data_IF_252223186273
#
_entry.id   IF_252223186273
#
_cell.length_a   1.000
_cell.length_b   1.000
_cell.length_c   1.000
_cell.angle_alpha   90.00
_cell.angle_beta   90.00
_cell.angle_gamma   90.00
#
_symmetry.space_group_name_H-M   'P 1'
#
loop_
_entity.id
_entity.type
_entity.pdbx_description
1 polymer ?
#
# COMPACT_ATOMS: atom_id res chain seq x y z
N UNK A 1 -18.75 -32.11 -13.29
CA UNK A 1 -18.22 -30.83 -12.60
C UNK A 1 -17.73 -30.05 -13.49
N UNK A 2 -17.91 -28.55 -13.70
CA UNK A 2 -17.43 -28.07 -14.79
C UNK A 2 -15.94 -27.22 -14.40
N UNK A 3 -15.23 -27.35 -14.57
CA UNK A 3 -13.95 -26.76 -13.72
C UNK A 3 -13.85 -24.84 -14.42
N UNK A 4 -13.67 -23.98 -13.50
CA UNK A 4 -14.72 -22.11 -13.26
C UNK A 4 -13.36 -22.05 -14.41
N UNK A 5 -14.49 -21.27 -15.31
CA UNK A 5 -13.47 -20.59 -16.94
C UNK A 5 -12.96 -19.71 -15.80
N UNK A 6 -11.40 -19.17 -15.90
CA UNK A 6 -10.56 -18.34 -15.82
C UNK A 6 -10.71 -16.78 -14.57
N UNK A 7 -9.94 -17.04 -13.66
CA UNK A 7 -10.50 -15.50 -12.79
C UNK A 7 -10.87 -14.38 -13.27
N UNK A 8 -10.62 -14.14 -14.52
CA UNK A 8 -11.53 -13.00 -14.45
C UNK A 8 -13.09 -12.89 -14.78
N UNK A 9 -13.93 -14.17 -15.00
CA UNK A 9 -15.32 -15.15 -15.12
C UNK A 9 -15.49 -15.14 -13.52
N UNK A 10 -15.01 -14.73 -11.87
CA UNK A 10 -15.08 -15.20 -10.53
C UNK A 10 -14.74 -14.35 -9.65
N UNK A 11 -14.24 -12.87 -10.45
CA UNK A 11 -14.19 -11.46 -9.38
C UNK A 11 -15.15 -11.17 -9.67
N UNK A 12 -15.09 -10.14 -8.87
CA UNK A 12 -15.00 -10.29 -7.10
C UNK A 12 -15.73 -11.55 -6.45
N UNK A 13 -14.71 -12.05 -5.58
CA UNK A 13 -15.74 -13.40 -5.43
C UNK A 13 -16.84 -12.70 -4.34
N UNK A 14 -17.65 -14.20 -3.90
CA UNK A 14 -18.22 -13.91 -2.73
C UNK A 14 -17.95 -13.82 -1.22
N UNK A 15 -18.66 -12.78 -0.50
CA UNK A 15 -18.03 -11.99 0.38
C UNK A 15 -18.17 -12.56 1.52
N UNK A 16 -18.67 -13.97 1.40
CA UNK A 16 -18.36 -15.81 2.83
C UNK A 16 -17.19 -16.70 1.95
N UNK A 17 -16.67 -16.47 0.83
CA UNK A 17 -15.57 -17.33 0.29
C UNK A 17 -14.72 -17.75 1.32
N UNK A 18 -14.07 -16.48 2.37
CA UNK A 18 -13.37 -17.03 3.13
C UNK A 18 -13.99 -17.76 4.50
N UNK A 19 -13.83 -18.48 5.01
CA UNK A 19 -14.14 -18.78 6.23
C UNK A 19 -12.84 -18.60 7.40
N UNK A 20 -13.71 -17.44 8.11
CA UNK A 20 -12.66 -16.98 9.05
C UNK A 20 -12.56 -17.34 10.25
N UNK A 21 -12.31 -18.49 11.04
CA UNK A 21 -12.27 -18.73 12.25
C UNK A 21 -12.13 -17.25 13.27
N UNK A 22 -12.37 -17.30 14.58
CA UNK A 22 -11.97 -16.33 15.34
C UNK A 22 -10.53 -16.63 15.87
N UNK A 23 -9.94 -15.54 15.64
CA UNK A 23 -8.33 -16.17 16.37
C UNK A 23 -8.22 -16.01 17.93
N UNK A 24 -7.08 -17.32 18.43
CA UNK A 24 -6.81 -16.70 20.01
C UNK A 24 -5.95 -15.63 20.32
N UNK A 25 -6.42 -14.88 21.42
CA UNK A 25 -5.91 -13.94 21.79
C UNK A 25 -4.39 -13.51 21.75
N UNK A 26 -3.50 -14.48 21.75
CA UNK A 26 -2.03 -15.06 21.72
C UNK A 26 -1.28 -14.97 19.55
N UNK A 27 -2.55 -15.26 19.19
CA UNK A 27 -2.24 -15.33 17.68
C UNK A 27 -2.54 -13.73 17.27
N UNK A 28 -3.55 -13.08 17.52
CA UNK A 28 -4.13 -12.09 17.40
C UNK A 28 -2.44 -10.65 18.14
N UNK A 29 -2.92 -11.11 19.23
CA UNK A 29 -1.22 -10.14 19.63
C UNK A 29 -0.32 -10.03 18.86
N UNK A 30 0.41 -11.55 18.51
CA UNK A 30 1.40 -11.64 17.47
C UNK A 30 1.09 -10.77 16.42
N UNK A 31 0.10 -10.99 15.17
CA UNK A 31 -0.37 -10.30 14.32
C UNK A 31 -0.45 -9.18 14.83
N UNK A 32 -0.76 -8.80 15.56
CA UNK A 32 -0.89 -6.62 15.42
C UNK A 32 0.79 -6.49 16.04
N UNK A 33 1.53 -7.20 16.86
CA UNK A 33 2.92 -6.69 16.57
C UNK A 33 3.91 -6.96 15.62
N UNK A 34 3.55 -7.89 14.92
CA UNK A 34 4.23 -7.91 13.43
C UNK A 34 3.57 -6.71 12.18
N UNK A 35 2.60 -6.24 12.35
CA UNK A 35 2.34 -5.55 11.43
C UNK A 35 2.58 -3.70 11.77
N UNK A 36 2.51 -3.88 13.24
CA UNK A 36 3.39 -2.43 13.82
C UNK A 36 4.82 -2.38 13.92
N UNK A 37 6.07 -3.91 13.68
CA UNK A 37 6.74 -3.67 13.80
C UNK A 37 7.54 -3.25 11.84
N UNK A 38 6.36 -4.04 11.28
CA UNK A 38 6.64 -3.21 9.85
C UNK A 38 6.61 -2.09 9.16
N UNK A 39 5.50 -1.88 10.27
CA UNK A 39 5.04 0.08 10.03
C UNK A 39 6.27 0.63 10.76
N UNK A 40 7.00 0.55 12.28
CA UNK A 40 7.76 1.60 12.31
C UNK A 40 9.32 1.20 11.56
N UNK A 41 9.91 -0.04 10.79
CA UNK A 41 10.67 -0.03 9.79
C UNK A 41 10.35 0.88 8.95
N UNK A 42 9.46 0.79 8.60
CA UNK A 42 9.33 1.95 7.20
C UNK A 42 9.33 3.48 7.44
N UNK A 43 8.94 3.39 8.70
CA UNK A 43 8.96 5.14 9.32
C UNK A 43 10.64 5.64 9.54
N UNK A 44 11.04 4.32 10.34
CA UNK A 44 12.62 4.63 10.69
C UNK A 44 13.91 4.48 9.47
N UNK A 45 12.98 4.04 8.23
CA UNK A 45 14.01 3.93 6.72
C UNK A 45 13.80 5.07 6.24
N UNK A 46 12.71 5.91 6.80
CA UNK A 46 12.41 7.06 6.04
C UNK A 46 13.91 8.24 6.26
N UNK A 47 13.80 8.55 7.81
CA UNK A 47 14.99 9.36 8.05
C UNK A 47 16.32 8.64 8.42
N UNK A 48 16.44 7.19 8.31
CA UNK A 48 17.73 6.84 8.65
C UNK A 48 18.96 7.47 7.70
N UNK A 49 19.90 7.91 8.43
CA UNK A 49 21.07 8.24 7.86
C UNK A 49 22.02 7.36 7.03
N UNK A 50 21.74 5.65 7.60
CA UNK A 50 22.49 5.14 6.82
C UNK A 50 21.34 4.19 5.71
N UNK A 51 20.69 5.34 5.08
CA UNK A 51 19.74 4.50 4.26
C UNK A 51 20.22 5.41 2.81
N UNK A 52 21.09 4.85 1.93
CA UNK A 52 21.95 5.13 0.46
C UNK A 52 20.68 4.97 -0.21
N UNK A 53 20.25 6.37 -0.87
CA UNK A 53 19.30 6.37 -2.08
C UNK A 53 19.72 6.62 -3.33
N UNK A 54 19.44 5.83 -4.71
CA UNK A 54 20.22 6.51 -5.67
C UNK A 54 19.01 5.94 -7.08
N UNK A 55 18.76 7.37 -7.29
CA UNK A 55 17.85 8.25 -8.43
C UNK A 55 17.46 7.62 -9.62
N UNK A 56 16.92 6.34 -9.76
CA UNK A 56 16.71 5.60 -10.64
C UNK A 56 15.99 6.62 -11.86
N UNK A 57 14.86 7.38 -11.47
CA UNK A 57 14.01 8.13 -12.62
C UNK A 57 12.97 9.34 -12.15
N UNK A 58 12.93 10.68 -12.06
CA UNK A 58 12.10 11.35 -11.88
C UNK A 58 11.03 11.77 -13.48
N UNK A 59 9.63 11.01 -12.86
CA UNK A 59 8.54 11.38 -13.84
C UNK A 59 7.42 11.84 -13.25
N UNK A 60 6.96 13.11 -13.92
CA UNK A 60 5.21 13.30 -13.28
C UNK A 60 5.38 13.97 -11.38
N UNK A 61 6.69 14.58 -11.05
CA UNK A 61 6.60 15.02 -9.89
C UNK A 61 7.04 13.67 -8.88
N UNK A 62 7.54 12.61 -9.43
CA UNK A 62 7.73 11.19 -8.29
C UNK A 62 9.21 11.48 -9.02
N UNK A 63 9.83 11.02 -7.78
CA UNK A 63 11.43 10.71 -7.40
C UNK A 63 11.48 9.33 -7.36
N UNK A 64 12.11 8.07 -7.97
CA UNK A 64 12.21 6.67 -8.23
C UNK A 64 13.27 6.69 -7.95
N UNK A 65 14.10 6.00 -6.55
CA UNK A 65 14.91 5.55 -6.18
C UNK A 65 15.09 3.85 -6.10
N UNK A 66 16.18 3.39 -5.73
CA UNK A 66 16.48 2.01 -5.41
C UNK A 66 17.62 2.14 -4.35
N UNK A 67 17.28 1.70 -3.32
CA UNK A 67 18.37 1.42 -1.71
C UNK A 67 19.60 0.63 -2.73
N UNK A 68 21.03 1.63 -2.04
CA UNK A 68 22.68 1.12 -2.51
C UNK A 68 23.02 0.27 -1.60
N UNK A 69 22.58 0.24 -0.28
CA UNK A 69 22.73 -0.30 0.54
C UNK A 69 21.60 -1.60 1.27
N UNK A 70 21.23 -2.10 1.17
CA UNK A 70 19.50 -3.29 1.30
C UNK A 70 20.15 -3.13 3.13
N UNK A 71 19.06 -2.59 3.88
CA UNK A 71 19.23 -2.77 5.33
C UNK A 71 19.58 -4.54 5.54
N UNK A 72 21.04 -4.76 6.56
CA UNK A 72 21.04 -6.33 6.28
C UNK A 72 19.62 -7.06 6.75
N UNK A 73 19.92 -8.04 5.65
CA UNK A 73 18.34 -8.25 5.27
C UNK A 73 18.42 -9.40 6.69
N UNK A 74 19.47 -9.84 7.97
CA UNK A 74 19.36 -10.68 9.19
C UNK A 74 17.88 -10.42 9.75
N UNK A 75 17.42 -9.65 9.85
CA UNK A 75 16.12 -9.66 10.75
C UNK A 75 14.79 -9.64 10.11
N UNK A 76 14.74 -9.65 8.85
CA UNK A 76 13.68 -9.89 7.37
C UNK A 76 12.86 -11.29 7.81
N UNK A 77 13.53 -12.08 7.55
CA UNK A 77 12.89 -13.87 7.57
C UNK A 77 12.61 -14.31 8.47
N UNK A 78 13.06 -13.82 9.57
CA UNK A 78 12.72 -15.34 11.20
C UNK A 78 11.44 -14.83 11.52
N UNK A 79 10.66 -14.05 11.13
CA UNK A 79 9.23 -13.86 11.79
C UNK A 79 8.15 -14.18 11.09
N UNK A 80 8.54 -14.94 9.78
CA UNK A 80 7.63 -15.38 8.81
C UNK A 80 7.78 -16.78 8.63
N UNK A 81 9.08 -17.63 8.78
CA UNK A 81 9.59 -18.79 8.36
C UNK A 81 9.44 -19.43 9.62
N UNK A 82 9.07 -19.21 10.78
CA UNK A 82 8.86 -20.60 12.19
C UNK A 82 7.64 -20.13 12.72
N UNK A 83 7.35 -21.13 12.58
CA UNK A 83 6.03 -21.83 13.28
C UNK A 83 4.46 -22.32 12.32
N UNK A 84 5.06 -23.06 11.37
CA UNK A 84 3.69 -23.88 10.97
C UNK A 84 4.38 -25.53 10.50
N UNK A 85 4.94 -25.91 10.98
CA UNK A 85 5.41 -27.48 11.26
C UNK A 85 4.62 -28.08 12.29
N UNK A 86 3.38 -28.89 11.88
CA UNK A 86 3.23 -29.51 12.72
C UNK A 86 3.67 -31.07 12.63
N UNK A 87 4.16 -31.59 13.49
CA UNK A 87 4.82 -32.66 13.27
C UNK A 87 4.23 -34.65 12.49
N UNK A 88 4.76 -34.29 11.30
CA UNK A 88 4.70 -35.88 10.81
C UNK A 88 6.01 -35.97 10.53
N UNK A 89 6.40 -37.52 11.79
CA UNK A 89 7.51 -38.01 11.75
C UNK A 89 8.23 -39.07 10.22
N UNK A 90 8.73 -38.69 9.60
CA UNK A 90 9.84 -39.64 8.80
C UNK A 90 11.24 -39.49 8.45
N UNK A 91 12.00 -39.88 9.51
CA UNK A 91 13.48 -39.56 9.43
C UNK A 91 14.12 -40.50 8.18
N UNK A 92 14.42 -39.87 7.17
CA UNK A 92 15.60 -40.43 6.33
C UNK A 92 16.54 -39.80 5.93
N UNK A 93 17.98 -40.15 6.48
CA UNK A 93 18.74 -39.11 6.29
C UNK A 93 19.50 -39.24 5.03
N UNK A 94 20.12 -38.53 4.51
CA UNK A 94 21.46 -38.74 2.89
C UNK A 94 21.58 -36.96 2.83
N UNK A 95 22.95 -37.17 2.52
CA UNK A 95 23.74 -35.74 2.37
C UNK A 95 24.27 -35.65 0.73
N UNK A 96 23.18 -34.71 0.51
CA UNK A 96 23.24 -33.97 -0.56
C UNK A 96 22.57 -32.67 -0.92
N UNK A 97 24.04 -31.88 -1.14
CA UNK A 97 23.91 -30.17 -2.28
C UNK A 97 22.77 -29.54 -2.00
N UNK A 98 23.58 -28.40 -1.43
CA UNK A 98 22.88 -27.15 -1.59
C UNK A 98 22.61 -26.67 -2.80
N UNK A 99 21.87 -26.77 -3.75
CA UNK A 99 21.94 -26.10 -4.83
C UNK A 99 21.05 -24.58 -4.32
N UNK A 100 22.23 -23.64 -4.33
CA UNK A 100 21.52 -22.17 -4.30
C UNK A 100 20.49 -21.54 -5.43
N UNK A 101 19.18 -22.19 -5.53
CA UNK A 101 18.45 -21.50 -6.29
C UNK A 101 18.09 -20.22 -5.84
N UNK A 102 18.61 -19.11 -6.63
CA UNK A 102 18.88 -17.68 -6.32
C UNK A 102 17.96 -17.21 -5.94
N UNK A 103 17.29 -17.06 -4.67
CA UNK A 103 16.26 -15.56 -4.38
C UNK A 103 16.57 -14.90 -4.54
N UNK A 104 16.00 -14.36 -5.85
CA UNK A 104 16.18 -13.02 -6.71
C UNK A 104 16.17 -11.86 -5.48
N UNK A 105 16.94 -11.12 -5.44
CA UNK A 105 17.48 -10.08 -4.38
C UNK A 105 16.40 -8.65 -4.51
N UNK A 106 15.72 -9.24 -3.41
CA UNK A 106 14.06 -8.23 -3.45
C UNK A 106 14.69 -6.49 -3.28
N UNK A 107 14.57 -6.34 -4.20
CA UNK A 107 15.45 -4.73 -4.65
C UNK A 107 14.43 -3.59 -3.70
N UNK A 108 14.33 -2.95 -2.54
CA UNK A 108 13.35 -1.80 -1.93
C UNK A 108 14.01 -0.82 -2.92
N UNK A 109 12.48 -0.26 -3.59
CA UNK A 109 12.63 1.11 -4.26
C UNK A 109 11.62 1.81 -3.43
N UNK A 110 11.65 3.44 -3.55
CA UNK A 110 10.76 4.08 -3.33
C UNK A 110 10.59 5.01 -4.43
N UNK A 111 9.22 5.21 -4.38
CA UNK A 111 8.66 6.52 -4.58
C UNK A 111 8.38 7.89 -3.66
N UNK A 112 8.95 9.11 -4.25
CA UNK A 112 8.83 10.46 -3.23
C UNK A 112 8.04 11.54 -4.13
N UNK A 113 7.26 12.14 -3.27
CA UNK A 113 6.97 13.46 -4.59
C UNK A 113 6.18 14.03 -2.75
N UNK A 114 5.89 15.56 -2.75
CA UNK A 114 5.44 16.42 -1.87
C UNK A 114 3.93 16.58 -2.38
N UNK A 115 3.38 16.74 -1.30
CA UNK A 115 1.75 17.23 -2.33
C UNK A 115 1.23 18.31 -0.95
N UNK A 116 -0.02 19.31 -1.22
CA UNK A 116 -0.67 20.37 -0.46
C UNK A 116 -1.77 19.48 0.31
N UNK A 117 -2.02 19.24 1.32
CA UNK A 117 -2.80 18.39 2.14
C UNK A 117 -2.01 18.39 3.21
N UNK A 118 -3.38 18.33 4.08
CA UNK A 118 -3.13 17.27 5.82
C UNK A 118 -3.01 15.96 5.41
N UNK A 119 -2.45 15.54 7.01
CA UNK A 119 -2.79 14.27 7.28
C UNK A 119 -3.26 13.76 7.32
N UNK A 120 -4.60 14.26 8.10
CA UNK A 120 -6.60 13.93 7.85
C UNK A 120 -6.64 13.67 6.66
N UNK A 121 -6.61 14.82 5.54
CA UNK A 121 -7.09 14.39 4.46
C UNK A 121 -6.28 13.70 3.80
N UNK A 122 -5.24 12.83 4.10
CA UNK A 122 -4.72 12.02 3.31
C UNK A 122 -5.17 10.56 3.95
N UNK A 123 -4.96 10.51 5.36
CA UNK A 123 -6.08 8.83 6.03
C UNK A 123 -7.45 9.00 5.54
N UNK A 124 -7.65 10.11 5.56
CA UNK A 124 -9.06 9.57 4.56
C UNK A 124 -9.27 8.84 3.29
N UNK A 125 -7.99 8.87 2.25
CA UNK A 125 -8.08 8.40 1.26
C UNK A 125 -7.53 6.69 1.98
N UNK A 126 -7.55 6.04 2.27
CA UNK A 126 -6.96 5.04 2.78
C UNK A 126 -8.11 4.24 3.75
N UNK A 127 -9.33 5.28 4.12
CA UNK A 127 -10.34 4.34 4.90
C UNK A 127 -11.48 3.49 3.89
N UNK A 128 -11.47 2.54 4.30
CA UNK A 128 -12.44 1.41 4.16
C UNK A 128 -12.96 1.40 3.66
N UNK A 129 -14.25 2.16 4.27
CA UNK A 129 -15.51 2.34 4.56
C UNK A 129 -16.18 3.36 4.00
N UNK A 130 -15.56 4.55 3.50
CA UNK A 130 -16.18 5.63 2.82
C UNK A 130 -16.11 6.06 1.28
N UNK A 131 -15.65 4.97 0.30
CA UNK A 131 -15.67 4.65 -0.69
C UNK A 131 -14.91 5.98 -1.44
N UNK A 132 -13.77 6.69 -0.60
CA UNK A 132 -13.34 7.67 -1.67
C UNK A 132 -11.66 7.56 -1.44
N UNK A 133 -11.31 6.33 -2.37
CA UNK A 133 -10.08 5.92 -1.65
C UNK A 133 -9.26 6.44 -2.97
N UNK A 134 -7.74 6.59 -2.69
CA UNK A 134 -6.37 6.30 -3.46
C UNK A 134 -7.38 4.42 -4.86
N UNK A 135 -7.62 4.02 -3.65
CA UNK A 135 -8.22 2.59 -4.26
C UNK A 135 -9.33 2.60 -5.42
N UNK A 136 -10.19 3.99 -5.55
CA UNK A 136 -10.73 4.11 -6.60
C UNK A 136 -9.90 4.40 -7.97
N UNK A 137 -8.65 4.97 -7.29
CA UNK A 137 -8.04 5.30 -8.66
C UNK A 137 -7.53 4.23 -9.09
N UNK A 138 -6.94 3.03 -8.47
CA UNK A 138 -6.31 1.73 -8.64
C UNK A 138 -7.30 0.69 -9.40
N UNK A 139 -7.13 1.06 -11.16
CA UNK A 139 -7.88 0.65 -11.54
C UNK A 139 -7.55 -0.70 -11.99
N UNK A 140 -6.31 -1.71 -11.03
CA UNK A 140 -5.65 -2.55 -11.50
C UNK A 140 -6.09 -3.67 -10.52
N UNK A 141 -6.87 -3.13 -9.23
CA UNK A 141 -7.68 -3.84 -8.48
C UNK A 141 -8.75 -4.64 -9.01
N UNK A 142 -8.49 -5.76 -8.86
CA UNK A 142 -10.03 -6.07 -9.43
C UNK A 142 -10.96 -6.79 -8.45
N UNK A 143 -10.40 -7.19 -6.86
CA UNK A 143 -11.15 -7.68 -5.58
C UNK A 143 -10.56 -7.06 -4.55
N UNK A 144 -10.93 -6.95 -3.00
CA UNK A 144 -10.72 -6.88 -2.03
C UNK A 144 -11.23 -7.39 -1.02
N UNK A 145 -10.70 -7.76 0.25
CA UNK A 145 -11.59 -8.02 0.91
C UNK A 145 -10.37 -8.04 2.49
N UNK A 146 -11.59 -7.47 3.69
CA UNK A 146 -10.77 -7.28 5.18
C UNK A 146 -11.20 -8.53 5.88
N UNK A 147 -10.36 -9.70 5.91
CA UNK A 147 -10.91 -10.90 6.58
C UNK A 147 -11.08 -10.54 8.26
N UNK A 148 -10.16 -9.99 8.72
CA UNK A 148 -9.73 -9.17 10.31
C UNK A 148 -9.73 -8.00 10.52
N UNK A 149 -10.40 -7.40 11.63
CA UNK A 149 -10.20 -6.13 12.02
C UNK A 149 -9.51 -6.58 13.22
N UNK A 150 -8.17 -6.72 13.49
CA UNK A 150 -7.54 -6.49 14.87
C UNK A 150 -7.46 -5.55 15.79
N UNK A 151 -7.28 -4.43 15.19
CA UNK A 151 -7.37 -2.85 15.87
C UNK A 151 -8.29 -1.83 15.39
N UNK A 152 -9.14 -1.14 15.66
CA UNK A 152 -10.14 -0.37 15.11
C UNK A 152 -9.74 0.88 15.73
N UNK A 153 -9.94 2.34 15.20
CA UNK A 153 -10.07 3.21 15.48
C UNK A 153 -10.58 3.80 16.90
N UNK A 154 -10.43 4.97 17.77
CA UNK A 154 -10.29 5.04 18.92
C UNK A 154 -10.83 6.61 18.74
N UNK A 155 -11.53 6.85 19.55
CA UNK A 155 -11.40 8.46 20.14
C UNK A 155 -10.44 9.10 20.62
N UNK A 156 -9.77 8.41 21.39
CA UNK A 156 -8.12 8.64 21.78
C UNK A 156 -7.06 8.70 20.23
N UNK A 157 -6.80 7.64 19.36
CA UNK A 157 -6.43 7.12 18.43
C UNK A 157 -7.53 7.01 17.03
N UNK A 158 -7.68 7.77 16.52
CA UNK A 158 -9.02 7.66 15.37
C UNK A 158 -8.32 7.04 14.41
N UNK A 159 -7.03 7.53 14.08
CA UNK A 159 -6.69 6.89 12.93
C UNK A 159 -5.33 5.78 13.16
N UNK A 160 -5.43 5.16 14.16
CA UNK A 160 -4.83 3.82 14.42
C UNK A 160 -6.08 2.36 13.84
N UNK A 161 -4.95 1.64 13.30
CA UNK A 161 -6.12 0.42 12.62
C UNK A 161 -4.59 -0.60 11.98
N UNK A 162 -4.92 -1.80 12.18
CA UNK A 162 -4.55 -2.86 12.31
C UNK A 162 -5.34 -4.14 11.77
N UNK A 163 -5.53 -4.76 10.29
CA UNK A 163 -6.42 -5.37 9.90
C UNK A 163 -5.42 -6.93 8.64
N UNK A 164 -6.42 -7.70 8.31
CA UNK A 164 -5.78 -8.62 7.64
C UNK A 164 -6.44 -8.63 6.35
N UNK A 165 -5.94 -8.37 5.07
CA UNK A 165 -6.64 -7.74 4.08
C UNK A 165 -6.14 -8.60 2.89
N UNK A 166 -7.08 -9.32 2.59
CA UNK A 166 -7.01 -9.98 1.02
C UNK A 166 -7.48 -8.93 -0.17
N UNK A 167 -6.11 -8.97 -1.42
CA UNK A 167 -6.32 -8.32 -2.67
C UNK A 167 -6.02 -8.80 -3.78
N UNK A 168 -6.84 -8.93 -4.78
CA UNK A 168 -6.56 -9.46 -5.76
C UNK A 168 -6.17 -8.17 -7.12
N UNK A 169 -4.99 -8.29 -7.69
CA UNK A 169 -4.88 -7.33 -8.40
C UNK A 169 -4.28 -7.62 -10.60
N UNK A 170 -4.61 -6.83 -10.90
CA UNK A 170 -4.61 -7.27 -12.40
C UNK A 170 -2.97 -7.26 -12.93
N UNK A 171 -2.65 -7.99 -13.51
CA UNK A 171 -1.34 -8.49 -14.03
C UNK A 171 -0.86 -7.24 -14.81
N UNK A 172 0.17 -6.37 -14.85
CA UNK A 172 0.49 -5.35 -16.11
C UNK A 172 1.04 -6.32 -17.25
N UNK A 173 1.53 -7.40 -17.17
CA UNK A 173 2.17 -7.97 -17.84
C UNK A 173 0.89 -9.07 -18.88
N UNK A 174 0.95 -9.32 -19.96
CA UNK A 174 0.35 -9.61 -21.13
C UNK A 174 0.53 -11.01 -20.74
N UNK A 175 -0.51 -12.09 -20.99
CA UNK A 175 -0.46 -13.50 -20.56
C UNK A 175 -0.08 -13.90 -19.71
N UNK A 176 0.40 -13.61 -18.74
CA UNK A 176 0.25 -13.65 -17.07
C UNK A 176 -0.67 -13.74 -16.23
N UNK A 177 -0.76 -14.65 -15.18
CA UNK A 177 -1.77 -14.91 -14.17
C UNK A 177 -1.63 -13.32 -13.01
N UNK A 178 -3.37 -13.39 -13.22
CA UNK A 178 -3.51 -11.91 -11.89
C UNK A 178 -2.54 -12.50 -10.61
N UNK A 179 -2.31 -11.85 -9.79
CA UNK A 179 -1.79 -11.61 -8.15
C UNK A 179 -2.82 -11.49 -7.51
N UNK A 180 -2.92 -12.28 -6.30
CA UNK A 180 -3.27 -12.00 -4.72
C UNK A 180 -2.67 -11.96 -4.07
N UNK A 181 -2.59 -11.15 -3.00
CA UNK A 181 -1.58 -10.72 -1.81
C UNK A 181 -2.65 -11.31 -0.48
N UNK A 182 -2.01 -11.62 0.44
CA UNK A 182 -2.52 -11.75 2.03
C UNK A 182 -1.54 -11.14 2.73
N UNK A 183 -1.94 -10.04 3.58
CA UNK A 183 -1.37 -9.05 4.28
C UNK A 183 -1.86 -8.73 5.64
N UNK A 184 -0.71 -8.35 6.60
CA UNK A 184 -1.02 -7.29 7.69
C UNK A 184 -1.41 -5.80 7.00
N UNK A 185 -2.18 -5.03 7.30
CA UNK A 185 -2.23 -3.70 6.89
C UNK A 185 -2.36 -2.53 8.41
N UNK A 186 -1.26 -1.88 8.17
CA UNK A 186 -1.31 -0.89 9.98
C UNK A 186 -1.49 0.48 9.54
N UNK A 187 -1.81 1.32 10.16
CA UNK A 187 -1.71 2.51 10.20
C UNK A 187 -1.23 2.98 11.75
N UNK A 188 -0.37 4.45 11.66
CA UNK A 188 0.16 4.56 12.94
C UNK A 188 0.30 6.24 12.93
N UNK A 189 0.02 6.55 13.63
CA UNK A 189 0.67 8.32 13.72
C UNK A 189 2.00 8.09 14.36
N UNK A 190 2.98 9.20 14.05
CA UNK A 190 4.44 9.35 14.77
C UNK A 190 4.83 10.73 14.92
N UNK A 191 5.69 10.87 15.18
CA UNK A 191 6.35 11.91 15.42
C UNK A 191 7.73 11.71 15.19
N UNK A 192 8.20 12.52 14.24
CA UNK A 192 9.77 12.25 13.25
C UNK A 192 10.80 12.84 14.54
N UNK A 193 12.18 12.26 14.77
CA UNK A 193 13.24 12.72 15.37
C UNK A 193 13.24 14.39 15.71
N UNK A 194 12.95 15.21 14.89
CA UNK A 194 12.35 16.79 14.19
C UNK A 194 11.42 17.34 14.77
N UNK A 195 10.07 16.54 15.59
CA UNK A 195 8.93 16.79 16.28
C UNK A 195 8.47 17.26 15.15
N UNK A 196 8.53 16.32 13.95
CA UNK A 196 6.76 17.06 13.22
C UNK A 196 6.46 15.64 12.79
N UNK A 197 4.61 15.83 12.78
CA UNK A 197 3.93 15.07 13.18
C UNK A 197 4.29 14.13 11.64
N UNK A 198 3.75 12.62 11.65
CA UNK A 198 3.77 11.90 10.35
C UNK A 198 2.45 10.51 10.74
N UNK A 199 2.31 9.72 9.48
CA UNK A 199 1.60 8.82 9.47
C UNK A 199 1.81 8.16 8.20
N UNK A 200 1.77 6.88 8.90
CA UNK A 200 2.76 5.41 8.09
C UNK A 200 1.22 4.69 7.96
N UNK A 201 1.71 3.98 6.88
CA UNK A 201 0.26 2.97 5.94
C UNK A 201 1.68 2.07 5.99
N UNK A 202 1.46 0.62 6.32
CA UNK A 202 2.66 -0.69 5.57
C UNK A 202 1.29 -2.17 5.78
N UNK A 203 2.19 -2.57 4.87
CA UNK A 203 1.66 -3.44 4.29
C UNK A 203 2.85 -4.51 4.53
N UNK A 204 2.26 -5.67 5.32
CA UNK A 204 3.01 -7.06 5.21
C UNK A 204 2.71 -8.21 4.84
N UNK A 205 2.93 -8.94 3.81
CA UNK A 205 2.68 -10.62 3.81
C UNK A 205 2.72 -11.25 4.84
N UNK A 206 1.71 -12.30 4.87
CA UNK A 206 1.39 -13.62 6.05
C UNK A 206 0.84 -14.62 5.04
N UNK A 207 1.04 -15.30 6.39
CA UNK A 207 -0.01 -17.03 5.57
C UNK A 207 -1.12 -17.09 6.83
N UNK A 208 -2.49 -17.48 6.32
CA UNK A 208 -3.43 -18.06 7.28
C UNK A 208 -4.12 -19.17 6.55
N UNK A 209 -4.66 -20.19 7.18
CA UNK A 209 -4.98 -21.49 6.73
C UNK A 209 -6.36 -20.90 6.10
N UNK A 210 -7.20 -20.02 6.53
CA UNK A 210 -8.60 -19.81 5.98
C UNK A 210 -8.55 -19.32 4.89
N UNK A 211 -6.98 -18.79 4.05
CA UNK A 211 -6.89 -17.59 3.12
C UNK A 211 -5.36 -18.83 2.43
N UNK A 212 -5.78 -19.97 1.51
CA UNK A 212 -4.58 -20.79 1.23
C UNK A 212 -4.24 -20.14 0.13
N UNK A 213 -3.40 -20.29 -0.93
CA UNK A 213 -3.53 -20.03 -1.94
C UNK A 213 -4.19 -20.47 -3.00
N UNK A 214 -4.63 -19.81 -3.72
CA UNK A 214 -6.26 -19.83 -4.88
C UNK A 214 -5.87 -20.41 -6.37
N UNK A 215 -4.86 -21.14 -6.57
CA UNK A 215 -4.22 -21.90 -7.55
C UNK A 215 -5.26 -22.53 -8.52
N UNK A 216 -6.41 -22.86 -8.02
CA UNK A 216 -7.59 -23.17 -8.80
C UNK A 216 -8.23 -21.91 -9.44
N UNK A 217 -8.18 -20.96 -9.35
CA UNK A 217 -8.69 -19.68 -9.81
C UNK A 217 -7.41 -19.19 -10.75
N UNK A 218 -6.33 -20.05 -10.77
CA UNK A 218 -5.02 -19.27 -11.67
C UNK A 218 -4.77 -18.19 -11.26
N UNK A 219 -4.53 -17.83 -9.94
CA UNK A 219 -3.96 -16.84 -9.13
C UNK A 219 -2.64 -17.17 -8.87
N UNK A 220 -1.67 -15.85 -8.88
CA UNK A 220 -0.49 -16.23 -8.68
C UNK A 220 -0.15 -15.40 -6.85
N UNK A 221 -0.23 -16.39 -5.72
CA UNK A 221 0.17 -15.52 -4.55
C UNK A 221 0.91 -14.69 -4.61
N UNK A 222 0.92 -13.51 -4.88
CA UNK A 222 2.43 -12.80 -4.23
C UNK A 222 2.53 -12.38 -3.12
N UNK A 223 4.15 -11.39 -2.46
CA UNK A 223 4.37 -11.31 -1.40
C UNK A 223 4.63 -9.61 -1.44
N UNK A 224 4.03 -9.05 -0.66
CA UNK A 224 5.01 -7.51 0.00
C UNK A 224 5.41 -7.41 1.51
N UNK A 225 6.64 -6.87 1.62
CA UNK A 225 7.31 -6.84 2.67
C UNK A 225 7.80 -5.32 3.43
N UNK A 226 7.55 -5.08 4.55
CA UNK A 226 7.76 -3.84 5.11
C UNK A 226 7.51 -2.76 3.90
N UNK A 227 6.62 -2.99 3.33
CA UNK A 227 5.58 -1.82 2.40
C UNK A 227 4.41 -0.94 2.21
N UNK A 228 4.54 0.19 1.80
CA UNK A 228 3.28 1.29 2.20
C UNK A 228 3.91 2.38 1.98
N UNK A 229 3.38 3.41 2.94
CA UNK A 229 3.58 4.73 2.45
C UNK A 229 4.03 5.37 4.29
N UNK A 230 4.90 6.50 3.90
CA UNK A 230 5.00 7.06 5.18
C UNK A 230 4.84 9.02 4.75
N UNK A 231 3.77 9.57 5.45
CA UNK A 231 3.65 10.81 4.86
C UNK A 231 4.13 11.87 6.47
N UNK A 232 4.72 12.60 6.16
CA UNK A 232 5.23 13.85 7.39
C UNK A 232 4.86 14.78 6.71
N UNK A 233 4.45 15.94 7.85
CA UNK A 233 4.66 17.37 7.73
C UNK A 233 5.83 18.12 7.00
N UNK A 234 6.17 18.80 5.91
CA UNK A 234 6.86 19.84 6.32
C UNK A 234 7.63 20.49 6.73
N UNK A 235 8.40 21.49 6.88
CA UNK A 235 8.70 23.25 7.55
C UNK A 235 7.37 23.91 7.26
N UNK A 236 7.66 23.79 5.75
CA UNK A 236 6.24 24.61 5.23
C UNK A 236 4.50 23.99 5.48
N UNK A 237 3.89 24.42 6.22
CA UNK A 237 2.46 24.51 7.05
C UNK A 237 1.46 23.67 5.68
N UNK A 238 0.83 23.00 5.78
CA UNK A 238 -0.26 22.33 4.38
C UNK A 238 0.55 21.67 3.66
N UNK A 239 1.95 21.54 3.70
CA UNK A 239 2.80 20.55 2.96
C UNK A 239 3.31 19.44 3.22
N UNK A 240 2.97 17.89 2.41
CA UNK A 240 3.25 16.49 3.20
C UNK A 240 4.21 16.45 2.19
N UNK A 241 5.53 15.84 3.03
CA UNK A 241 6.02 14.68 2.13
C UNK A 241 5.77 13.34 1.83
N UNK A 242 5.86 12.86 1.29
CA UNK A 242 5.49 11.35 0.70
C UNK A 242 6.21 10.62 0.38
N UNK A 243 6.64 9.06 0.68
CA UNK A 243 7.33 8.11 0.55
C UNK A 243 6.49 6.80 -0.07
N UNK A 244 6.58 6.22 -0.49
CA UNK A 244 5.96 4.52 -0.85
C UNK A 244 6.93 3.97 -1.25
N UNK A 245 7.24 3.56 0.00
CA UNK A 245 8.22 1.92 -0.38
C UNK A 245 8.40 0.75 -0.53
N UNK A 246 8.11 -0.15 -1.29
CA UNK A 246 7.82 -1.10 -2.11
C UNK A 246 9.24 -2.42 -2.41
N UNK A 247 8.71 -3.44 -1.64
CA UNK A 247 9.91 -4.69 -1.83
C UNK A 247 8.86 -5.72 -2.13
N UNK A 248 8.17 -6.09 -3.45
CA UNK A 248 7.49 -7.03 -3.70
C UNK A 248 7.93 -7.84 -4.82
N UNK A 249 7.67 -9.09 -4.42
CA UNK A 249 7.67 -10.12 -5.18
C UNK A 249 6.42 -11.17 -5.81
N UNK A 250 6.20 -10.90 -6.64
CA UNK A 250 5.07 -11.17 -7.66
C UNK A 250 5.24 -12.86 -8.07
N UNK A 251 5.62 -12.95 -7.20
CA UNK A 251 6.61 -14.98 -8.09
C UNK A 251 6.07 -14.51 -9.83
N UNK A 252 7.02 -15.80 -9.66
CA UNK A 252 6.91 -16.56 -11.60
C UNK A 252 7.88 -16.73 -11.74
N UNK A 253 8.31 -17.01 -13.24
CA UNK A 253 9.31 -17.67 -14.07
C UNK A 253 10.44 -16.56 -14.36
N UNK A 254 10.45 -14.81 -14.17
CA UNK A 254 10.61 -13.97 -14.26
C UNK A 254 10.61 -12.61 -13.85
N UNK A 255 11.92 -11.81 -12.96
CA UNK A 255 11.27 -10.81 -11.76
C UNK A 255 11.20 -9.96 -12.62
N UNK A 256 10.57 -9.69 -14.46
CA UNK A 256 10.05 -8.43 -15.10
C UNK A 256 8.95 -8.51 -14.33
N UNK A 257 7.45 -9.45 -13.50
CA UNK A 257 6.04 -9.10 -13.49
C UNK A 257 6.18 -7.97 -12.04
N UNK A 258 7.34 -8.26 -10.86
CA UNK A 258 7.80 -7.58 -9.89
C UNK A 258 7.80 -6.46 -10.19
N UNK A 259 8.47 -6.12 -11.16
CA UNK A 259 9.69 -4.43 -11.82
C UNK A 259 8.37 -3.95 -12.38
N UNK A 260 7.46 -4.32 -13.05
CA UNK A 260 6.35 -3.61 -13.74
C UNK A 260 5.83 -3.39 -12.69
N UNK A 261 5.11 -4.36 -11.63
CA UNK A 261 4.31 -3.90 -10.56
C UNK A 261 4.43 -2.68 -10.13
N UNK A 262 6.01 -3.08 -9.00
CA UNK A 262 6.15 -1.82 -8.67
C UNK A 262 6.58 -0.58 -9.09
N UNK A 263 7.24 -0.60 -10.72
CA UNK A 263 6.64 0.81 -11.29
C UNK A 263 5.43 1.68 -11.15
N UNK A 264 4.55 0.55 -11.78
CA UNK A 264 3.35 0.79 -12.03
C UNK A 264 2.65 1.44 -10.72
N UNK A 265 2.74 0.61 -9.89
CA UNK A 265 2.71 0.93 -7.89
C UNK A 265 3.21 2.29 -7.77
N UNK A 266 4.51 2.89 -8.03
CA UNK A 266 5.14 3.72 -7.71
C UNK A 266 4.34 5.32 -8.87
N UNK A 267 4.06 4.64 -10.13
CA UNK A 267 3.81 6.01 -10.74
C UNK A 267 2.41 6.52 -10.50
N UNK A 268 1.57 5.78 -9.95
CA UNK A 268 0.29 6.50 -8.93
C UNK A 268 0.84 7.73 -7.79
N UNK A 269 1.99 7.34 -7.47
CA UNK A 269 1.90 8.48 -6.82
C UNK A 269 1.37 9.91 -7.20
N UNK A 270 1.90 10.16 -8.98
CA UNK A 270 1.68 11.17 -9.38
C UNK A 270 0.43 11.63 -9.54
N UNK A 271 -0.35 10.73 -9.30
CA UNK A 271 -1.95 11.00 -9.16
C UNK A 271 -2.45 11.22 -7.88
N UNK A 272 -1.69 11.57 -6.73
CA UNK A 272 -1.74 11.55 -5.24
C UNK A 272 -2.70 12.95 -5.35
N UNK A 273 -1.91 13.82 -6.08
CA UNK A 273 -2.42 15.89 -5.62
C UNK A 273 -4.14 15.47 -6.62
N UNK A 274 -4.19 14.95 -7.58
CA UNK A 274 -5.28 14.60 -8.58
C UNK A 274 -6.51 14.65 -7.40
N UNK A 275 -6.08 13.33 -6.76
CA UNK A 275 -6.94 12.44 -5.95
C UNK A 275 -7.37 13.16 -5.09
N UNK A 276 -6.81 14.22 -4.13
CA UNK A 276 -7.24 14.95 -3.03
C UNK A 276 -7.60 15.96 -3.38
N UNK A 277 -7.33 16.44 -5.10
CA UNK A 277 -8.45 17.64 -5.03
C UNK A 277 -9.67 17.22 -5.13
N UNK A 278 -9.63 16.04 -5.80
CA UNK A 278 -11.25 15.38 -6.08
C UNK A 278 -11.91 15.09 -4.90
N UNK A 279 -11.32 14.89 -4.00
CA UNK A 279 -12.01 14.63 -2.39
C UNK A 279 -12.28 16.14 -2.12
N UNK A 280 -11.30 17.41 -2.19
CA UNK A 280 -11.94 18.17 -1.90
C UNK A 280 -13.33 19.20 -1.91
N UNK A 281 -13.63 18.97 -3.29
CA UNK A 281 -14.28 19.01 -4.54
C UNK A 281 -15.77 18.01 -3.82
N UNK A 282 -15.49 16.65 -4.03
CA UNK A 282 -16.44 15.89 -3.38
C UNK A 282 -17.14 16.42 -1.89
N UNK A 283 -16.41 16.74 -1.15
CA UNK A 283 -16.84 16.98 0.82
C UNK A 283 -17.34 18.28 -0.19
N UNK A 284 -17.36 19.28 -0.82
CA UNK A 284 -17.78 20.81 -0.76
C UNK A 284 -19.07 20.77 -1.30
N UNK A 285 -19.85 21.66 -0.33
CA UNK A 285 -21.26 21.34 -0.94
C UNK A 285 -21.68 22.63 -2.49
N UNK A 286 -22.48 22.54 -2.81
CA UNK A 286 -22.51 23.34 -4.49
C UNK A 286 -22.98 24.64 -4.51
N UNK A 287 -22.20 25.87 -4.60
CA UNK A 287 -22.97 27.11 -4.09
C UNK A 287 -24.14 27.33 -5.14
N UNK A 288 -24.92 27.39 -4.06
CA UNK A 288 -26.32 28.07 -5.39
C UNK A 288 -26.06 29.42 -5.87
N UNK A 289 -26.43 29.90 -6.93
CA UNK A 289 -26.23 31.25 -7.78
C UNK A 289 -26.12 32.07 -6.74
N UNK A 290 -26.77 32.29 -5.71
CA UNK A 290 -26.62 33.57 -4.49
C UNK A 290 -25.06 33.55 -3.46
N UNK A 291 -24.47 31.92 -3.48
CA UNK A 291 -23.22 31.82 -2.74
C UNK A 291 -22.33 32.15 -3.98
N UNK A 292 -22.05 32.44 -5.12
CA UNK A 292 -21.14 32.61 -6.39
C UNK A 292 -20.56 33.77 -5.57
N UNK A 293 -19.31 33.60 -5.32
CA UNK A 293 -18.79 35.38 -4.83
C UNK A 293 -18.75 36.58 -5.62
N UNK A 294 -19.21 37.44 -5.33
CA UNK A 294 -19.11 38.43 -6.64
C UNK A 294 -17.83 38.61 -6.75
N UNK A 295 -17.55 38.96 -8.27
CA UNK A 295 -16.52 38.90 -8.84
C UNK A 295 -15.94 40.12 -9.12
N UNK A 296 -15.30 40.83 -7.44
CA UNK A 296 -14.62 42.53 -7.67
C UNK A 296 -13.20 41.89 -8.01
N UNK A 297 -12.58 40.84 -7.25
CA UNK A 297 -11.27 40.33 -8.25
C UNK A 297 -10.80 39.35 -8.68
N UNK A 298 -10.16 39.14 -9.36
CA UNK A 298 -9.71 38.41 -10.85
C UNK A 298 -8.86 37.28 -10.08
N UNK A 299 -9.69 36.26 -9.77
CA UNK A 299 -8.50 35.10 -9.20
C UNK A 299 -7.61 34.30 -9.83
N UNK A 300 -6.56 33.90 -9.26
CA UNK A 300 -5.53 32.94 -10.29
C UNK A 300 -5.43 31.90 -10.16
N UNK A 301 -6.21 31.44 -9.22
CA UNK A 301 -6.41 29.75 -8.89
C UNK A 301 -7.87 29.33 -7.72
N UNK A 302 -7.85 28.43 -8.43
CA UNK A 302 -9.29 28.12 -7.64
C UNK A 302 -9.28 28.18 -6.10
N UNK A 303 -10.22 28.88 -5.70
CA UNK A 303 -10.07 28.46 -3.98
C UNK A 303 -10.21 27.38 -3.09
N UNK A 304 -10.89 26.10 -3.94
CA UNK A 304 -11.04 25.07 -3.58
C UNK A 304 -9.93 24.43 -3.67
N UNK A 305 -9.58 23.59 -5.15
CA UNK A 305 -8.57 23.17 -5.37
C UNK A 305 -6.91 23.50 -5.58
N UNK A 306 -6.89 24.96 -5.73
CA UNK A 306 -5.60 25.92 -5.85
C UNK A 306 -4.85 25.62 -6.95
N UNK A 307 -5.65 25.33 -8.16
CA UNK A 307 -5.62 24.92 -9.61
C UNK A 307 -5.13 26.27 -10.29
N UNK A 308 -4.01 26.88 -10.74
CA UNK A 308 -3.31 27.76 -11.48
C UNK A 308 -4.27 28.31 -12.64
N UNK A 309 -5.25 29.28 -13.05
CA UNK A 309 -6.47 29.46 -14.12
C UNK A 309 -5.30 29.89 -15.18
N UNK A 310 -6.05 28.75 -16.41
CA UNK A 310 -4.64 29.19 -17.16
C UNK A 310 -5.35 30.29 -18.61
N UNK A 311 -4.20 31.03 -19.17
CA UNK A 311 -4.92 31.90 -19.98
C UNK A 311 -5.95 31.74 -20.94
N UNK A 312 -6.03 30.41 -21.65
CA UNK A 312 -7.13 29.65 -22.19
C UNK A 312 -8.28 28.50 -21.76
N UNK A 313 -7.93 28.58 -20.60
CA UNK A 313 -9.50 28.04 -19.96
C UNK A 313 -10.52 28.63 -20.15
N UNK A 314 -11.39 28.56 -20.19
CA UNK A 314 -13.34 28.94 -19.75
C UNK A 314 -13.54 29.83 -18.53
N UNK A 315 -12.97 30.05 -17.80
CA UNK A 315 -13.06 30.75 -16.58
C UNK A 315 -14.90 30.98 -16.74
N UNK A 316 -15.30 29.65 -15.74
CA UNK A 316 -16.63 29.20 -15.47
C UNK A 316 -16.73 30.20 -14.34
N UNK A 317 -17.56 31.23 -14.79
CA UNK A 317 -18.41 32.41 -13.96
C UNK A 317 -19.62 31.48 -12.98
#
# INVERSE_FOLDING_TARGET
MRLPVSARDVLPLPRDYFECPELGNDEEERLIQVARTSCQRLIETTYSPNSEWSTVSVKNGVRISKNVQPPLREYMSSISDNQYSVSSGYKHGGPFSSSEAGCSSAKLIRGTTTVSATIEEIALQFKVDRGQNLMKSRKDILDSMVLYNLVRPSGARPRDYVGIFWECVKSPVPFSHHRDFLYLECHEEFDTPDGRRGWGYSMHSIKLACCPPLDALKLTRASVYNSGFVFMETLKAGEIECHYFLNLDAKGPSPAVSDFMARRKLSALSHLNKVLQEQRLECEPLLGDLDLPHLHHPKNECALCYKRFQFFHRKHT
#
